data_IF_475645502704
#
_entry.id   IF_475645502704
#
_cell.length_a   1.000
_cell.length_b   1.000
_cell.length_c   1.000
_cell.angle_alpha   90.00
_cell.angle_beta   90.00
_cell.angle_gamma   90.00
#
_symmetry.space_group_name_H-M   'P 1'
#
loop_
_entity.id
_entity.type
_entity.pdbx_description
1 polymer ?
#
# COMPACT_ATOMS: atom_id res chain seq x y z
N UNK A 1 4.79 -7.19 -24.91
CA UNK A 1 5.37 -8.77 -23.99
C UNK A 1 4.71 -8.37 -22.61
N UNK A 2 3.60 -9.63 -22.15
CA UNK A 2 3.02 -9.57 -20.95
C UNK A 2 3.70 -9.54 -19.56
N UNK A 3 3.53 -9.82 -18.84
CA UNK A 3 4.07 -10.28 -17.53
C UNK A 3 4.13 -11.68 -17.11
N UNK A 4 3.08 -12.76 -18.23
CA UNK A 4 2.65 -13.60 -17.78
C UNK A 4 3.77 -14.20 -18.90
N UNK A 5 4.33 -13.73 -19.91
CA UNK A 5 5.22 -14.32 -20.86
C UNK A 5 6.60 -14.09 -20.63
N UNK A 6 6.95 -13.39 -19.21
CA UNK A 6 8.79 -13.27 -19.19
C UNK A 6 8.82 -13.52 -17.56
N UNK A 7 7.72 -13.68 -16.80
CA UNK A 7 7.93 -13.16 -15.67
C UNK A 7 8.81 -11.88 -15.09
N UNK A 8 9.20 -10.79 -15.93
CA UNK A 8 9.46 -9.54 -15.63
C UNK A 8 8.49 -8.57 -15.77
N UNK A 9 8.75 -7.77 -14.80
CA UNK A 9 7.97 -6.29 -14.79
C UNK A 9 8.35 -5.48 -16.25
N UNK A 10 6.77 -5.00 -17.11
CA UNK A 10 7.18 -4.05 -17.97
C UNK A 10 7.53 -2.67 -17.24
N UNK A 11 8.57 -1.87 -18.23
CA UNK A 11 9.15 -0.72 -17.67
C UNK A 11 7.83 0.43 -17.45
N UNK A 12 6.53 0.18 -17.59
CA UNK A 12 5.66 1.21 -17.00
C UNK A 12 5.24 0.68 -15.82
N UNK A 13 5.44 -0.80 -15.54
CA UNK A 13 4.52 -1.17 -14.39
C UNK A 13 6.17 -0.36 -13.08
N UNK A 14 6.84 -0.19 -13.72
CA UNK A 14 8.14 -0.42 -12.81
C UNK A 14 7.98 1.40 -12.72
N UNK A 15 7.67 1.88 -13.53
CA UNK A 15 7.71 3.68 -13.44
C UNK A 15 6.67 3.46 -12.09
N UNK A 16 5.25 3.00 -12.32
CA UNK A 16 3.97 3.51 -11.91
C UNK A 16 4.28 3.23 -10.28
N UNK A 17 5.41 1.99 -9.93
CA UNK A 17 5.51 1.30 -8.64
C UNK A 17 6.69 2.48 -7.88
N UNK A 18 7.55 3.51 -9.02
CA UNK A 18 8.58 4.13 -8.37
C UNK A 18 7.78 5.26 -8.26
N UNK A 19 6.63 5.76 -8.69
CA UNK A 19 5.93 6.92 -8.27
C UNK A 19 4.83 6.58 -7.51
N UNK A 20 4.58 5.86 -7.33
CA UNK A 20 3.73 5.00 -5.97
C UNK A 20 4.35 5.79 -4.98
N UNK A 21 5.65 4.92 -4.48
CA UNK A 21 6.97 5.31 -3.66
C UNK A 21 6.99 6.86 -3.41
N UNK A 22 7.49 7.45 -4.65
CA UNK A 22 7.27 8.65 -4.81
C UNK A 22 6.35 9.68 -3.99
N UNK A 23 5.36 9.35 -4.30
CA UNK A 23 4.35 10.34 -3.88
C UNK A 23 3.84 9.97 -2.49
N UNK A 24 4.19 8.50 -1.91
CA UNK A 24 4.12 8.13 -0.31
C UNK A 24 4.44 8.88 0.13
N UNK A 25 5.87 8.77 -0.24
CA UNK A 25 7.15 9.96 0.33
C UNK A 25 6.87 11.55 0.75
N UNK A 26 6.47 11.67 -0.57
CA UNK A 26 5.65 13.15 -0.22
C UNK A 26 4.63 13.60 0.39
N UNK A 27 3.49 12.72 0.44
CA UNK A 27 2.49 12.86 1.60
C UNK A 27 2.74 12.78 3.08
N UNK A 28 4.29 11.80 3.13
CA UNK A 28 4.50 12.00 4.86
C UNK A 28 5.30 12.91 5.02
N UNK A 29 5.99 13.28 3.86
CA UNK A 29 6.61 14.96 4.18
C UNK A 29 5.92 16.07 4.64
N UNK A 30 4.47 15.95 3.88
CA UNK A 30 3.42 17.12 4.27
C UNK A 30 2.99 16.85 5.74
N UNK A 31 3.08 15.99 6.15
CA UNK A 31 2.64 15.81 7.46
C UNK A 31 1.35 14.79 7.55
N UNK A 32 1.82 13.86 6.65
CA UNK A 32 0.35 12.58 6.72
C UNK A 32 1.09 11.50 7.18
N UNK A 33 0.57 10.48 7.90
CA UNK A 33 0.95 9.29 8.12
C UNK A 33 0.04 8.15 6.89
N UNK A 34 0.82 7.33 6.38
CA UNK A 34 -0.19 6.40 5.49
C UNK A 34 -0.03 5.33 6.35
N UNK A 35 -1.43 5.01 6.21
CA UNK A 35 -1.28 3.62 6.79
C UNK A 35 -2.57 2.68 5.98
N UNK A 36 -1.92 1.37 5.78
CA UNK A 36 -2.94 0.30 5.16
C UNK A 36 -4.09 -0.21 5.87
N UNK A 37 -5.36 -0.44 6.01
CA UNK A 37 -6.56 -0.82 6.67
C UNK A 37 -7.35 -1.92 6.26
N UNK A 38 -6.74 -3.24 6.54
CA UNK A 38 -7.67 -3.99 5.19
C UNK A 38 -7.11 -3.61 4.04
N UNK A 39 -8.06 -3.62 2.53
CA UNK A 39 -7.96 -3.96 1.34
C UNK A 39 -7.70 -2.24 1.12
N UNK A 40 -7.73 -1.54 2.01
CA UNK A 40 -7.77 0.35 1.63
C UNK A 40 -6.16 0.85 2.23
N UNK A 41 -5.77 1.97 1.49
CA UNK A 41 -4.99 2.56 1.92
C UNK A 41 -5.14 3.91 2.84
N UNK A 42 -4.85 4.78 3.47
CA UNK A 42 -5.36 6.20 4.12
C UNK A 42 -4.62 6.89 4.54
N UNK A 43 -4.78 8.27 4.24
CA UNK A 43 -4.11 9.27 4.69
C UNK A 43 -4.79 9.72 5.69
N UNK A 44 -3.81 10.05 7.21
CA UNK A 44 -4.37 10.55 8.20
C UNK A 44 -3.07 12.16 8.55
N UNK A 45 -3.73 13.47 9.54
CA UNK A 45 -2.81 13.75 9.60
C UNK A 45 -2.20 13.53 10.74
N UNK A 46 -0.49 13.39 10.61
CA UNK A 46 0.60 12.62 11.28
C UNK A 46 0.26 12.47 13.00
N UNK A 47 0.11 14.03 13.23
CA UNK A 47 0.22 14.55 15.04
C UNK A 47 -1.04 14.08 15.64
N UNK A 48 -2.30 13.66 15.25
CA UNK A 48 -3.78 12.95 15.28
C UNK A 48 -3.07 11.46 15.39
N UNK A 49 -2.84 11.03 14.57
CA UNK A 49 -2.66 9.39 13.74
C UNK A 49 -1.76 9.28 15.49
N UNK A 50 -0.17 9.68 15.71
CA UNK A 50 0.41 9.83 16.81
C UNK A 50 -0.05 9.64 18.15
N UNK A 51 -1.00 10.20 18.20
CA UNK A 51 -1.50 10.46 19.54
C UNK A 51 -2.81 9.58 19.77
N UNK A 52 -3.67 9.04 18.37
CA UNK A 52 -4.55 8.26 18.20
C UNK A 52 -4.49 7.02 19.56
N UNK A 53 -5.78 6.39 19.74
CA UNK A 53 -6.02 5.38 20.71
C UNK A 53 -6.93 4.59 19.73
N UNK A 54 -6.62 3.07 20.57
CA UNK A 54 -7.96 2.25 19.78
C UNK A 54 -9.30 2.12 20.43
N UNK A 55 -9.64 3.69 21.28
CA UNK A 55 -10.88 2.89 21.76
C UNK A 55 -12.17 4.05 21.05
N UNK A 56 -13.02 3.57 21.62
CA UNK A 56 -14.50 4.16 21.31
C UNK A 56 -14.93 5.44 21.56
N UNK A 57 -13.83 6.61 21.53
CA UNK A 57 -13.59 7.77 21.74
C UNK A 57 -14.71 8.62 20.55
N UNK A 58 -15.55 9.46 20.73
CA UNK A 58 -17.01 9.28 19.53
C UNK A 58 -15.91 10.87 18.64
N UNK A 59 -14.22 10.81 18.20
CA UNK A 59 -13.84 11.85 17.29
C UNK A 59 -13.09 10.92 16.65
N UNK A 60 -13.50 10.86 15.48
CA UNK A 60 -12.61 9.66 14.67
C UNK A 60 -11.88 10.51 14.02
N UNK A 61 -10.73 9.85 13.40
CA UNK A 61 -9.74 10.32 12.80
C UNK A 61 -10.07 11.21 11.82
N UNK A 62 -9.64 12.27 11.17
CA UNK A 62 -9.93 12.63 9.76
C UNK A 62 -9.12 11.89 8.94
N UNK A 63 -9.32 11.46 7.81
CA UNK A 63 -8.51 11.17 6.83
C UNK A 63 -9.00 11.03 5.36
N UNK A 64 -7.57 10.51 4.38
CA UNK A 64 -8.05 10.89 3.03
C UNK A 64 -7.96 9.52 2.23
N UNK A 65 -8.94 9.03 1.20
CA UNK A 65 -9.27 7.89 1.02
C UNK A 65 -8.17 7.71 -0.47
N UNK A 66 -7.05 6.70 -0.27
CA UNK A 66 -5.68 6.78 -0.99
C UNK A 66 -6.42 5.57 -1.79
N UNK A 67 -6.91 5.08 -2.16
CA UNK A 67 -7.73 3.69 -2.79
C UNK A 67 -7.33 2.72 -2.22
N UNK A 68 -8.05 1.32 -3.06
CA UNK A 68 -7.31 0.07 -2.62
C UNK A 68 -6.15 -0.67 -3.09
N UNK A 69 -5.83 -1.29 -1.97
CA UNK A 69 -4.61 -2.11 -1.72
C UNK A 69 -5.08 -3.10 -2.06
N UNK A 70 -4.57 -4.78 -2.58
CA UNK A 70 -4.94 -6.08 -2.19
C UNK A 70 -3.90 -5.99 -0.63
N UNK A 71 -4.62 -6.63 0.69
CA UNK A 71 -4.23 -7.01 2.08
C UNK A 71 -3.47 -8.19 1.58
N UNK A 72 -1.69 -8.47 2.02
CA UNK A 72 -0.96 -9.24 1.59
C UNK A 72 -0.66 -10.01 2.65
N UNK A 73 -1.64 -9.90 3.82
CA UNK A 73 -1.22 -10.22 5.49
C UNK A 73 0.18 -9.48 6.09
N UNK A 74 0.40 -9.97 6.78
CA UNK A 74 1.41 -9.21 7.95
C UNK A 74 2.95 -9.35 7.20
N UNK A 75 3.67 -8.84 6.67
CA UNK A 75 5.02 -8.45 6.64
C UNK A 75 5.62 -9.94 5.78
N UNK A 76 4.79 -10.75 5.31
CA UNK A 76 5.48 -12.36 4.54
C UNK A 76 5.75 -11.60 3.13
N UNK A 77 6.93 -12.24 3.03
CA UNK A 77 7.12 -12.30 1.49
C UNK A 77 6.20 -12.86 0.94
N UNK A 78 5.54 -13.19 -0.35
CA UNK A 78 4.59 -13.80 -1.11
C UNK A 78 5.54 -14.73 -2.06
N UNK A 79 5.52 -15.42 -2.05
CA UNK A 79 6.58 -16.27 -3.17
C UNK A 79 5.51 -16.94 -4.16
N UNK A 80 5.46 -16.93 -5.66
CA UNK A 80 4.67 -17.96 -6.27
C UNK A 80 4.31 -19.22 -6.01
N UNK A 81 3.01 -19.68 -6.48
CA UNK A 81 3.24 -20.95 -5.50
C UNK A 81 3.57 -21.94 -6.64
N UNK A 82 4.37 -23.37 -6.46
CA UNK A 82 5.08 -23.90 -7.00
C UNK A 82 4.57 -24.71 -8.01
N UNK A 83 2.82 -25.08 -8.18
CA UNK A 83 2.31 -25.67 -9.04
C UNK A 83 1.87 -24.22 -10.33
N UNK A 84 1.98 -23.21 -9.91
CA UNK A 84 1.66 -22.07 -10.95
C UNK A 84 2.97 -21.69 -11.60
N UNK A 85 4.43 -22.05 -11.67
CA UNK A 85 5.82 -22.17 -11.91
C UNK A 85 5.74 -22.89 -13.07
N UNK A 86 5.23 -24.45 -12.39
CA UNK A 86 5.11 -25.59 -13.69
C UNK A 86 4.43 -25.75 -14.90
N UNK A 87 3.12 -24.97 -14.71
CA UNK A 87 2.03 -24.37 -15.75
C UNK A 87 2.21 -23.84 -16.31
N UNK A 88 2.62 -22.64 -16.70
CA UNK A 88 3.32 -20.95 -16.94
C UNK A 88 4.49 -20.78 -16.94
#
# INVERSE_FOLDING_TARGET
MFYEDTGQFTPKQIKLAKEIASKIKALRKSGCAIVARQDSLYAYISEEWNNSTCDTTPYPLKHLDCGDITDAGADDTDYLEEWYIENN
#
